data_IF_280399760508
#
_entry.id   IF_280399760508
#
_cell.length_a   1.000
_cell.length_b   1.000
_cell.length_c   1.000
_cell.angle_alpha   90.00
_cell.angle_beta   90.00
_cell.angle_gamma   90.00
#
_symmetry.space_group_name_H-M   'P 1'
#
loop_
_entity.id
_entity.type
_entity.pdbx_description
1 polymer ?
#
# COMPACT_ATOMS: atom_id res chain seq x y z
N UNK A 1 3.01 7.37 -5.35
CA UNK A 1 2.24 6.72 -4.41
C UNK A 1 1.09 7.32 -3.60
N UNK A 2 -0.04 7.50 -4.00
CA UNK A 2 -1.16 7.45 -3.76
C UNK A 2 -1.96 7.14 -2.33
N UNK A 3 -2.04 8.22 -1.84
CA UNK A 3 -1.97 8.41 -0.02
C UNK A 3 -3.45 8.75 0.30
N UNK A 4 -3.80 9.89 -0.75
CA UNK A 4 -5.44 10.50 -0.55
C UNK A 4 -6.74 9.96 -1.07
N UNK A 5 -7.75 10.13 -1.06
CA UNK A 5 -8.63 9.00 -1.57
C UNK A 5 -9.60 11.21 -1.76
N UNK A 6 -10.54 10.52 -2.74
CA UNK A 6 -11.38 11.60 -3.06
C UNK A 6 -12.42 10.96 -3.64
N UNK A 7 -13.92 11.55 -3.57
CA UNK A 7 -15.03 10.64 -3.25
C UNK A 7 -15.84 11.54 -4.47
N UNK A 8 -15.75 10.77 -5.94
CA UNK A 8 -16.21 11.09 -6.90
C UNK A 8 -17.71 11.49 -6.44
N UNK A 9 -18.68 12.54 -6.51
CA UNK A 9 -20.10 12.65 -6.28
C UNK A 9 -20.58 12.73 -7.61
N UNK A 10 -19.96 13.59 -8.82
CA UNK A 10 -20.76 13.37 -10.05
C UNK A 10 -20.19 13.77 -11.26
N UNK A 11 -19.98 12.97 -12.32
CA UNK A 11 -19.54 13.52 -13.53
C UNK A 11 -20.20 14.84 -14.14
N UNK A 12 -19.15 16.02 -14.04
CA UNK A 12 -19.97 17.28 -14.61
C UNK A 12 -20.41 17.17 -16.05
N UNK A 13 -19.04 16.82 -17.04
CA UNK A 13 -19.14 16.63 -18.22
C UNK A 13 -17.66 15.57 -18.46
N UNK A 14 -17.67 15.19 -20.18
CA UNK A 14 -16.80 14.45 -20.41
C UNK A 14 -15.88 15.08 -20.89
N UNK A 15 -16.64 16.58 -21.91
CA UNK A 15 -15.97 17.43 -22.89
C UNK A 15 -16.35 18.91 -22.92
N UNK A 16 -15.56 19.40 -21.93
CA UNK A 16 -14.18 19.52 -21.32
C UNK A 16 -14.54 18.67 -20.24
N UNK A 17 -13.60 17.61 -19.72
CA UNK A 17 -13.38 16.54 -18.66
C UNK A 17 -14.18 17.70 -17.41
N UNK A 18 -14.74 17.27 -16.94
CA UNK A 18 -15.16 18.03 -15.38
C UNK A 18 -15.90 17.08 -14.48
N UNK A 19 -15.00 16.66 -13.41
CA UNK A 19 -16.19 16.11 -12.11
C UNK A 19 -16.31 17.43 -10.69
N UNK A 20 -17.30 16.56 -10.03
CA UNK A 20 -17.56 16.80 -8.91
C UNK A 20 -16.91 16.17 -7.64
N UNK A 21 -15.60 16.30 -7.18
CA UNK A 21 -14.92 15.52 -5.97
C UNK A 21 -15.66 16.18 -4.83
N UNK A 22 -14.65 15.12 -3.68
CA UNK A 22 -14.38 15.48 -2.55
C UNK A 22 -13.24 14.73 -1.74
N UNK A 23 -12.49 15.26 -1.21
CA UNK A 23 -11.04 15.05 -0.27
C UNK A 23 -12.03 14.07 0.75
N UNK A 24 -11.37 12.89 0.81
CA UNK A 24 -11.79 12.39 2.20
C UNK A 24 -10.54 13.10 3.00
N UNK A 25 -11.07 12.86 4.38
CA UNK A 25 -10.04 13.43 5.79
C UNK A 25 -10.47 12.46 6.81
N UNK A 26 -9.29 12.39 8.16
CA UNK A 26 -9.29 11.67 9.14
C UNK A 26 -9.17 12.59 9.75
N UNK A 27 -9.87 13.00 10.89
CA UNK A 27 -9.12 13.72 12.37
C UNK A 27 -8.85 13.23 13.28
N UNK A 28 -9.20 11.75 13.59
CA UNK A 28 -9.42 11.21 14.70
C UNK A 28 -8.78 9.50 14.02
N UNK A 29 -7.97 9.35 15.15
CA UNK A 29 -7.69 7.73 15.52
C UNK A 29 -8.32 6.85 15.95
N UNK A 30 -9.16 7.31 16.47
CA UNK A 30 -9.32 6.40 18.14
C UNK A 30 -9.83 4.99 17.70
N UNK A 31 -9.81 4.51 16.60
CA UNK A 31 -10.43 3.46 16.43
C UNK A 31 -8.86 2.36 16.23
N UNK A 32 -8.03 3.17 16.46
CA UNK A 32 -6.82 1.75 16.40
C UNK A 32 -5.84 2.39 17.74
N UNK A 33 -6.53 3.07 18.41
CA UNK A 33 -6.13 3.38 19.46
C UNK A 33 -5.55 4.67 19.99
N UNK A 34 -4.82 4.94 20.88
CA UNK A 34 -4.34 6.13 21.61
C UNK A 34 -2.87 6.89 20.88
N UNK A 35 -2.75 6.06 19.04
CA UNK A 35 -1.54 6.72 18.69
C UNK A 35 -1.92 8.05 18.20
N UNK A 36 -1.12 8.79 18.40
CA UNK A 36 -0.83 10.25 18.02
C UNK A 36 -0.88 10.52 16.18
N UNK A 37 -1.03 9.49 15.22
CA UNK A 37 -0.70 9.43 14.03
C UNK A 37 -0.56 10.87 13.24
N UNK A 38 -2.06 11.13 12.87
CA UNK A 38 -2.59 12.26 12.30
C UNK A 38 -2.05 13.73 12.64
N UNK A 39 -1.67 13.36 14.18
CA UNK A 39 -1.32 15.03 14.79
C UNK A 39 0.42 14.82 14.71
N UNK A 40 0.69 13.65 14.44
CA UNK A 40 2.46 13.79 14.38
C UNK A 40 2.70 14.06 12.60
N UNK A 41 1.73 14.49 12.13
CA UNK A 41 2.06 15.31 10.62
C UNK A 41 1.62 13.63 9.82
N UNK A 42 1.55 12.86 10.13
CA UNK A 42 1.07 11.80 9.19
C UNK A 42 -0.03 11.14 8.50
N UNK A 43 -0.07 11.24 7.05
CA UNK A 43 -1.33 10.91 6.55
C UNK A 43 -2.30 9.18 6.71
N UNK A 44 -3.20 9.30 7.40
CA UNK A 44 -3.68 8.09 7.42
C UNK A 44 -4.65 7.74 6.14
N UNK A 45 -4.35 6.09 5.94
CA UNK A 45 -4.41 5.68 4.44
C UNK A 45 -5.56 4.59 5.05
N UNK A 46 -5.75 4.19 6.16
CA UNK A 46 -6.62 3.09 5.72
C UNK A 46 -7.76 3.97 7.27
N UNK A 47 -8.55 3.15 7.79
CA UNK A 47 -10.06 3.59 8.86
C UNK A 47 -10.90 3.94 8.46
N UNK A 48 -11.29 5.11 9.35
CA UNK A 48 -12.37 5.82 9.01
C UNK A 48 -12.16 7.39 8.75
N UNK A 49 -12.86 7.58 7.41
CA UNK A 49 -13.10 9.42 7.09
C UNK A 49 -14.30 9.66 6.81
N UNK A 50 -13.86 11.16 6.74
CA UNK A 50 -15.41 11.91 6.15
C UNK A 50 -14.63 12.44 5.18
N UNK A 51 -16.08 12.61 4.51
CA UNK A 51 -15.97 13.44 3.24
C UNK A 51 -16.02 15.12 3.68
N UNK A 52 -14.89 15.94 2.92
CA UNK A 52 -14.75 17.31 2.95
C UNK A 52 -16.08 18.26 2.05
N UNK A 53 -15.70 19.34 1.97
CA UNK A 53 -16.58 20.04 0.85
C UNK A 53 -16.40 19.70 -0.58
N UNK A 54 -17.21 20.05 -1.10
CA UNK A 54 -16.72 19.04 -2.42
C UNK A 54 -16.53 20.52 -3.32
N UNK A 55 -15.81 20.36 -4.63
CA UNK A 55 -14.55 20.70 -5.51
C UNK A 55 -15.37 20.18 -6.65
N UNK A 56 -14.63 21.36 -8.07
CA UNK A 56 -14.59 20.90 -9.09
C UNK A 56 -13.12 20.60 -9.29
N UNK A 57 -13.10 19.15 -9.92
CA UNK A 57 -11.50 18.96 -10.37
C UNK A 57 -11.83 18.56 -12.31
N UNK A 58 -11.14 18.92 -12.91
CA UNK A 58 -10.84 19.14 -14.77
C UNK A 58 -9.42 18.31 -14.54
N UNK A 59 -8.39 18.42 -13.53
CA UNK A 59 -7.41 16.97 -13.90
C UNK A 59 -7.79 15.79 -14.20
N UNK A 60 -7.62 14.60 -15.40
CA UNK A 60 -7.66 13.50 -15.73
C UNK A 60 -6.67 12.49 -14.75
N UNK A 61 -5.57 13.11 -14.49
CA UNK A 61 -4.33 12.08 -14.41
C UNK A 61 -4.16 12.00 -12.56
N UNK A 62 -5.12 13.03 -12.08
CA UNK A 62 -5.28 13.10 -10.87
C UNK A 62 -5.42 11.75 -10.22
N UNK A 63 -5.80 10.64 -10.63
CA UNK A 63 -6.48 9.42 -10.01
C UNK A 63 -5.83 8.52 -10.60
N UNK A 64 -4.96 7.31 -9.80
CA UNK A 64 -5.35 6.37 -9.89
C UNK A 64 -5.61 5.27 -9.61
N UNK A 65 -6.48 4.73 -8.68
CA UNK A 65 -7.39 3.88 -8.73
C UNK A 65 -8.35 3.74 -7.93
N UNK A 66 -9.72 3.33 -8.36
CA UNK A 66 -10.89 2.79 -7.67
C UNK A 66 -10.94 2.02 -5.89
N UNK A 67 -10.83 2.62 -5.18
CA UNK A 67 -10.99 1.54 -3.67
C UNK A 67 -12.27 0.83 -3.24
N UNK A 68 -12.34 -0.36 -2.92
CA UNK A 68 -13.24 -0.32 -2.22
C UNK A 68 -13.77 0.39 -1.01
N UNK A 69 -14.52 0.47 -0.34
CA UNK A 69 -15.34 1.22 0.91
C UNK A 69 -16.73 0.82 1.46
N UNK A 70 -16.69 0.93 2.57
CA UNK A 70 -18.01 0.64 3.52
C UNK A 70 -18.87 2.06 3.93
N UNK A 71 -19.72 1.93 4.01
CA UNK A 71 -20.62 3.37 4.57
C UNK A 71 -20.79 2.82 5.84
N UNK A 72 -19.97 3.41 7.04
CA UNK A 72 -20.47 3.59 8.06
C UNK A 72 -21.44 4.39 8.65
N UNK A 73 -21.48 4.09 10.18
CA UNK A 73 -22.75 4.65 10.88
C UNK A 73 -22.47 6.24 10.84
N UNK A 74 -23.40 7.14 10.64
CA UNK A 74 -23.52 8.63 10.48
C UNK A 74 -22.57 9.29 9.47
N UNK A 75 -22.65 8.31 8.42
CA UNK A 75 -22.09 8.44 6.80
C UNK A 75 -20.44 8.64 6.90
N UNK A 76 -19.65 8.04 8.05
CA UNK A 76 -18.40 7.83 7.89
C UNK A 76 -17.88 6.65 6.65
N UNK A 77 -17.13 7.22 6.01
CA UNK A 77 -16.52 6.22 4.43
C UNK A 77 -15.35 5.28 5.33
N UNK A 78 -15.40 4.37 5.21
CA UNK A 78 -14.77 2.82 6.06
C UNK A 78 -14.14 2.98 4.96
N UNK A 79 -12.43 2.68 4.68
CA UNK A 79 -11.65 2.38 3.95
C UNK A 79 -10.54 1.65 4.66
N UNK A 80 -11.02 -0.06 4.20
CA UNK A 80 -9.54 -0.84 5.04
C UNK A 80 -9.00 -1.68 4.05
N UNK A 81 -7.84 -2.37 4.59
CA UNK A 81 -7.37 -3.29 3.93
C UNK A 81 -8.35 -4.89 3.77
N UNK A 82 -8.61 -5.32 2.29
CA UNK A 82 -9.45 -6.25 2.11
C UNK A 82 -8.69 -7.71 1.74
N UNK A 83 -8.74 -8.43 1.50
CA UNK A 83 -8.46 -9.94 1.30
C UNK A 83 -8.21 -10.03 -0.65
N UNK A 84 -7.05 -10.38 -0.62
CA UNK A 84 -6.34 -10.28 -1.97
C UNK A 84 -6.41 -8.45 -2.17
N UNK A 85 -5.95 -7.34 -1.20
CA UNK A 85 -5.42 -6.22 -1.68
C UNK A 85 -3.79 -6.70 -1.60
N UNK A 86 -3.21 -5.45 -2.38
CA UNK A 86 -1.98 -5.93 -2.13
C UNK A 86 -1.36 -4.60 -1.81
N UNK A 87 -1.01 -4.27 -0.37
CA UNK A 87 -0.75 -2.83 0.33
C UNK A 87 0.71 -2.84 0.32
N UNK A 88 1.59 -1.36 0.76
CA UNK A 88 2.56 -1.12 0.79
C UNK A 88 2.65 -0.96 2.33
N UNK A 89 2.98 -1.49 2.87
CA UNK A 89 3.36 -1.62 5.03
C UNK A 89 4.89 -0.59 5.12
N UNK A 90 4.75 0.12 5.63
CA UNK A 90 5.80 0.64 6.13
C UNK A 90 6.93 -0.20 7.02
N UNK A 91 8.38 -0.55 6.60
CA UNK A 91 9.10 -1.94 6.75
C UNK A 91 9.18 -1.43 8.43
N UNK A 92 9.92 -0.24 8.61
CA UNK A 92 10.10 0.47 10.07
C UNK A 92 9.51 0.60 10.70
N UNK A 93 8.23 0.88 10.71
CA UNK A 93 6.88 1.50 11.90
C UNK A 93 7.73 1.35 12.87
N UNK A 94 7.67 2.99 13.64
CA UNK A 94 7.17 2.75 14.97
C UNK A 94 6.38 3.55 15.18
N UNK A 95 5.34 3.53 16.74
CA UNK A 95 5.07 4.03 16.95
C UNK A 95 5.40 5.53 17.91
N UNK A 96 6.63 6.25 17.57
CA UNK A 96 7.38 7.11 18.41
C UNK A 96 7.94 8.01 17.27
N UNK A 97 7.48 7.61 15.80
CA UNK A 97 7.53 8.25 14.08
C UNK A 97 6.86 9.63 14.78
N UNK A 98 7.30 10.48 14.19
CA UNK A 98 7.29 12.27 14.17
C UNK A 98 7.61 13.25 12.73
N UNK A 99 7.41 14.62 12.51
CA UNK A 99 8.14 14.74 11.90
C UNK A 99 9.74 14.89 11.73
N UNK A 100 10.47 14.59 12.51
CA UNK A 100 11.50 14.52 12.41
C UNK A 100 12.61 13.05 12.08
N UNK A 101 11.27 12.16 11.82
CA UNK A 101 11.81 10.55 11.00
C UNK A 101 12.52 11.11 9.70
N UNK A 102 13.99 10.31 9.84
CA UNK A 102 14.17 10.23 8.49
C UNK A 102 13.29 9.73 7.16
N UNK A 103 13.40 10.66 6.45
CA UNK A 103 13.24 10.38 5.14
C UNK A 103 13.11 8.68 4.12
N UNK A 104 14.30 8.22 4.44
CA UNK A 104 14.61 6.65 4.12
C UNK A 104 14.26 5.83 5.14
N UNK A 105 13.39 6.13 6.06
CA UNK A 105 12.52 5.55 6.87
C UNK A 105 11.10 5.47 6.83
N UNK A 106 10.97 6.63 6.37
CA UNK A 106 9.29 7.06 6.03
C UNK A 106 9.12 6.41 4.65
N UNK A 107 10.23 6.29 3.17
CA UNK A 107 9.90 5.78 2.29
C UNK A 107 10.44 4.11 1.63
N UNK A 108 10.83 3.48 3.23
CA UNK A 108 11.00 2.23 2.99
C UNK A 108 9.48 1.28 3.27
N UNK A 109 9.43 0.52 2.28
CA UNK A 109 7.84 0.04 2.61
C UNK A 109 8.64 -2.06 1.90
N UNK A 110 7.05 -2.50 2.87
CA UNK A 110 7.58 -3.94 2.15
C UNK A 110 5.94 -4.28 1.20
N UNK A 111 5.86 -4.58 0.52
CA UNK A 111 4.78 -4.88 -0.31
C UNK A 111 4.19 -6.49 0.32
N UNK A 112 2.81 -6.45 0.74
CA UNK A 112 2.27 -7.11 1.18
C UNK A 112 0.91 -7.57 0.40
N UNK A 113 0.48 -8.90 0.50
CA UNK A 113 -0.96 -9.25 -0.08
C UNK A 113 -1.66 -9.35 1.13
N UNK A 114 -2.88 -9.07 1.59
CA UNK A 114 -3.76 -8.90 2.57
C UNK A 114 -4.84 -10.66 2.47
N UNK A 115 -4.44 -11.56 3.67
CA UNK A 115 -5.02 -12.91 3.54
C UNK A 115 -6.09 -13.16 4.08
N UNK A 116 -6.87 -11.83 5.08
CA UNK A 116 -8.54 -11.68 6.16
C UNK A 116 -8.79 -10.83 5.93
N UNK A 117 -10.00 -9.79 6.06
CA UNK A 117 -10.35 -8.73 6.43
C UNK A 117 -10.49 -8.36 7.76
N UNK A 118 -10.10 -7.16 7.60
CA UNK A 118 -10.12 -6.38 8.92
C UNK A 118 -10.93 -7.00 10.06
N UNK A 119 -10.39 -7.80 11.66
CA UNK A 119 -11.08 -7.62 12.88
C UNK A 119 -10.49 -7.12 13.36
N UNK A 120 -11.62 -6.82 14.53
CA UNK A 120 -10.88 -5.54 15.66
C UNK A 120 -9.97 -6.11 16.84
N UNK A 121 -10.27 -7.61 16.87
CA UNK A 121 -9.69 -8.48 18.08
C UNK A 121 -8.18 -9.30 17.38
N UNK A 122 -8.13 -9.52 16.16
CA UNK A 122 -7.24 -10.01 15.43
C UNK A 122 -6.33 -9.10 14.23
N UNK A 123 -7.20 -8.08 13.71
CA UNK A 123 -6.27 -7.04 12.87
C UNK A 123 -6.10 -7.70 11.65
N UNK A 124 -4.87 -7.93 11.24
CA UNK A 124 -4.91 -8.47 9.77
C UNK A 124 -3.86 -9.23 9.63
N UNK A 125 -3.86 -10.67 8.96
CA UNK A 125 -2.97 -11.30 8.56
C UNK A 125 -2.62 -11.24 7.07
N UNK A 126 -1.31 -10.41 6.73
CA UNK A 126 -0.47 -9.99 5.77
C UNK A 126 0.31 -11.45 5.02
N UNK A 127 0.82 -11.70 3.99
CA UNK A 127 2.23 -12.40 3.56
C UNK A 127 3.16 -11.59 2.72
N UNK A 128 4.12 -11.27 2.95
CA UNK A 128 5.20 -10.41 1.59
C UNK A 128 5.15 -11.00 0.46
N UNK A 129 5.58 -9.69 -0.03
CA UNK A 129 5.45 -10.02 -1.55
C UNK A 129 6.95 -10.02 -2.05
N UNK A 130 7.23 -10.60 -2.84
CA UNK A 130 9.26 -10.66 -3.46
C UNK A 130 8.90 -10.88 -4.85
N UNK A 131 10.05 -9.15 -5.00
CA UNK A 131 10.09 -9.57 -6.47
C UNK A 131 10.80 -10.69 -7.20
N UNK A 132 10.48 -10.76 -8.36
CA UNK A 132 10.43 -11.88 -9.04
C UNK A 132 12.37 -11.76 -10.14
N UNK A 133 13.04 -12.32 -9.84
CA UNK A 133 14.43 -11.90 -10.56
C UNK A 133 13.97 -11.81 -11.86
N UNK A 134 14.56 -10.89 -12.78
CA UNK A 134 14.65 -10.75 -13.99
C UNK A 134 13.56 -9.71 -14.36
N UNK A 135 12.17 -9.30 -13.38
CA UNK A 135 11.29 -8.49 -13.50
C UNK A 135 11.08 -7.42 -12.80
N UNK A 136 11.18 -6.20 -13.55
CA UNK A 136 10.97 -5.27 -12.83
C UNK A 136 9.94 -4.58 -11.63
N UNK A 137 8.31 -5.46 -12.60
CA UNK A 137 6.93 -5.19 -11.44
C UNK A 137 6.70 -6.77 -10.95
N UNK A 138 7.23 -7.39 -11.30
CA UNK A 138 6.43 -8.89 -11.06
C UNK A 138 7.17 -9.54 -9.53
N UNK A 139 5.82 -9.58 -8.58
CA UNK A 139 6.05 -10.33 -7.58
C UNK A 139 5.45 -11.46 -7.15
N UNK A 140 5.82 -12.36 -6.42
CA UNK A 140 5.32 -13.44 -5.97
C UNK A 140 5.41 -13.34 -4.34
N UNK A 141 4.10 -13.98 -4.04
CA UNK A 141 4.16 -14.49 -2.48
C UNK A 141 5.79 -15.69 -1.97
N UNK A 142 6.10 -14.80 -0.61
CA UNK A 142 7.59 -15.68 -0.06
C UNK A 142 7.12 -17.08 0.15
N UNK A 143 7.34 -17.79 -0.36
CA UNK A 143 7.79 -18.83 -0.15
C UNK A 143 7.75 -19.74 1.04
N UNK A 144 8.36 -19.35 1.93
CA UNK A 144 8.42 -19.69 3.60
C UNK A 144 7.22 -20.21 4.31
N UNK A 145 7.44 -21.50 4.68
CA UNK A 145 5.63 -21.81 5.69
C UNK A 145 4.59 -20.89 6.55
N UNK A 146 6.26 -19.44 7.27
CA UNK A 146 5.89 -19.14 7.85
C UNK A 146 5.85 -17.94 7.93
N UNK A 147 6.07 -17.50 6.62
CA UNK A 147 5.99 -15.66 6.26
C UNK A 147 4.92 -14.90 6.65
N UNK A 148 3.80 -15.49 7.08
CA UNK A 148 2.23 -15.02 7.38
C UNK A 148 2.91 -13.64 8.49
N UNK A 149 2.20 -12.42 8.51
CA UNK A 149 2.74 -11.70 9.40
C UNK A 149 1.34 -11.28 10.19
N UNK A 150 1.00 -11.12 11.34
CA UNK A 150 -0.36 -10.71 11.67
C UNK A 150 -0.07 -8.92 12.49
N UNK A 151 -0.71 -8.15 11.48
CA UNK A 151 -0.67 -6.69 11.97
C UNK A 151 -2.31 -6.45 12.80
N UNK A 152 -1.70 -6.24 14.23
CA UNK A 152 -3.05 -5.71 15.15
C UNK A 152 -3.60 -4.56 15.02
N UNK A 153 -4.59 -4.49 15.47
CA UNK A 153 -5.74 -2.84 15.53
C UNK A 153 -4.81 -1.56 15.67
N UNK A 154 -3.94 -2.13 16.51
CA UNK A 154 -2.65 -1.11 17.22
C UNK A 154 -1.76 -0.42 16.14
N UNK A 155 -1.78 -1.24 15.54
CA UNK A 155 -0.33 -1.16 13.94
C UNK A 155 -1.03 -1.00 12.56
N UNK A 156 -2.24 -0.62 12.44
CA UNK A 156 -2.96 -0.59 11.60
C UNK A 156 -2.48 0.77 10.69
N UNK A 157 -1.77 1.73 11.24
CA UNK A 157 -0.93 2.69 10.34
C UNK A 157 -0.20 2.38 10.23
N UNK A 158 0.66 1.08 10.43
CA UNK A 158 1.37 0.92 9.33
C UNK A 158 0.96 0.41 7.71
N UNK A 159 -0.49 0.31 7.63
CA UNK A 159 0.15 0.48 6.26
C UNK A 159 -0.26 1.96 5.33
N UNK A 160 0.36 1.93 4.47
CA UNK A 160 0.83 3.58 3.51
C UNK A 160 -0.18 3.38 2.70
N UNK A 161 -0.13 2.94 1.57
CA UNK A 161 -1.20 2.76 0.11
C UNK A 161 -1.76 1.21 -0.45
N UNK A 162 -2.48 1.38 -0.78
CA UNK A 162 -2.92 0.30 -1.74
C UNK A 162 -2.35 0.30 -3.08
N UNK A 163 -1.67 -0.80 -3.41
CA UNK A 163 -0.77 -0.77 -4.61
C UNK A 163 -1.82 -1.47 -5.84
N UNK A 164 -2.18 -0.85 -6.65
CA UNK A 164 -2.50 -1.35 -8.09
C UNK A 164 -1.86 -2.49 -8.34
N UNK A 165 -2.86 -3.85 -8.96
CA UNK A 165 -1.93 -4.81 -9.57
C UNK A 165 -2.76 -5.59 -10.34
N UNK A 166 -2.12 -6.39 -11.83
CA UNK A 166 -2.84 -7.18 -12.24
C UNK A 166 -2.35 -8.78 -12.12
N UNK A 167 -3.63 -9.24 -11.86
CA UNK A 167 -3.01 -10.95 -11.40
C UNK A 167 -2.79 -11.48 -12.97
N UNK A 168 -1.63 -12.03 -12.73
CA UNK A 168 -1.09 -12.74 -13.79
C UNK A 168 -1.45 -13.97 -14.29
N UNK A 169 -1.62 -14.80 -15.27
CA UNK A 169 -2.40 -16.09 -16.12
C UNK A 169 -1.06 -16.57 -16.26
N UNK A 170 -1.36 -18.03 -16.30
CA UNK A 170 0.04 -18.92 -16.67
C UNK A 170 0.53 -18.86 -18.24
N UNK A 171 -0.03 -18.19 -18.67
CA UNK A 171 0.18 -18.13 -20.24
C UNK A 171 0.55 -16.95 -20.64
N UNK A 172 0.77 -15.71 -20.07
CA UNK A 172 0.72 -14.17 -20.53
C UNK A 172 2.33 -14.07 -20.79
N UNK A 173 3.29 -14.95 -20.28
CA UNK A 173 4.53 -14.70 -20.54
C UNK A 173 5.59 -15.83 -20.47
N UNK A 174 6.37 -16.68 -20.84
CA UNK A 174 7.52 -17.09 -20.60
C UNK A 174 8.11 -16.77 -19.54
N UNK A 175 8.65 -17.96 -18.25
CA UNK A 175 9.39 -17.72 -17.28
C UNK A 175 8.54 -17.25 -16.46
N UNK A 176 7.36 -16.58 -16.07
CA UNK A 176 6.48 -15.55 -15.16
C UNK A 176 6.30 -17.09 -14.11
N UNK A 177 6.39 -17.06 -12.97
CA UNK A 177 5.78 -18.23 -11.79
C UNK A 177 4.50 -17.81 -11.51
N UNK A 178 4.10 -19.14 -11.20
CA UNK A 178 2.43 -19.70 -11.25
C UNK A 178 2.07 -18.18 -9.72
N UNK A 179 1.07 -17.85 -9.66
CA UNK A 179 0.62 -17.05 -8.72
C UNK A 179 1.23 -15.70 -8.44
N UNK A 180 1.85 -15.20 -9.74
CA UNK A 180 2.18 -13.76 -9.55
C UNK A 180 1.73 -12.87 -9.79
N UNK A 181 2.30 -11.26 -9.63
CA UNK A 181 1.06 -10.36 -9.38
C UNK A 181 1.69 -9.35 -10.55
N UNK A 182 1.45 -8.70 -11.46
CA UNK A 182 2.33 -7.46 -11.80
C UNK A 182 1.35 -5.91 -11.10
N UNK A 183 2.87 -5.42 -10.24
CA UNK A 183 2.35 -4.20 -9.53
C UNK A 183 2.44 -2.84 -9.77
N UNK A 184 1.87 -1.54 -10.31
CA UNK A 184 1.91 -0.64 -10.60
C UNK A 184 3.05 -0.03 -10.78
N UNK A 185 3.92 0.61 -11.08
CA UNK A 185 5.32 0.99 -10.62
C UNK A 185 5.13 2.20 -10.32
N UNK A 186 4.46 3.08 -10.73
CA UNK A 186 4.12 4.62 -9.90
C UNK A 186 3.96 3.95 -8.43
N UNK A 187 3.18 3.56 -8.08
CA UNK A 187 2.74 2.52 -6.81
C UNK A 187 3.85 2.01 -6.45
N UNK A 188 4.86 1.66 -6.08
CA UNK A 188 6.53 1.16 -5.56
C UNK A 188 7.65 1.98 -5.49
N UNK A 189 8.31 2.05 -4.46
CA UNK A 189 9.42 2.49 -4.57
C UNK A 189 10.60 2.26 -5.40
N UNK A 190 11.39 3.55 -5.63
CA UNK A 190 12.79 2.82 -6.58
C UNK A 190 13.39 1.65 -6.31
N UNK A 191 13.68 2.01 -4.72
CA UNK A 191 14.56 0.69 -4.68
C UNK A 191 13.92 -0.85 -4.53
N UNK A 192 12.62 -0.73 -4.19
CA UNK A 192 12.31 -2.03 -4.46
C UNK A 192 11.67 -2.59 -6.11
N UNK A 193 12.02 -1.57 -6.98
CA UNK A 193 12.46 -1.77 -8.54
C UNK A 193 13.71 -2.43 -8.87
N UNK A 194 14.94 -2.09 -8.14
CA UNK A 194 16.13 -2.18 -8.54
C UNK A 194 16.16 -4.09 -8.31
N UNK A 195 17.09 -4.31 -9.64
CA UNK A 195 17.25 -6.22 -9.62
C UNK A 195 17.77 -6.16 -8.18
N UNK A 196 17.82 -7.53 -7.33
CA UNK A 196 18.55 -8.18 -7.06
C UNK A 196 19.88 -8.61 -7.58
N UNK A 197 20.99 -7.55 -7.54
CA UNK A 197 22.15 -7.80 -7.80
C UNK A 197 22.64 -8.66 -7.05
N UNK A 198 22.69 -9.50 -7.47
CA UNK A 198 23.61 -11.36 -6.76
C UNK A 198 25.03 -10.79 -6.42
N UNK A 199 25.08 -10.03 -5.14
CA UNK A 199 26.75 -9.46 -4.98
C UNK A 199 27.08 -11.04 -4.51
N UNK A 200 26.98 -11.54 -5.30
CA UNK A 200 28.58 -13.05 -5.42
C UNK A 200 29.74 -12.03 -5.14
N UNK A 201 29.59 -11.74 -3.95
CA UNK A 201 31.41 -11.71 -3.38
C UNK A 201 32.21 -13.26 -3.98
N UNK A 202 32.78 -13.29 -4.50
CA UNK A 202 33.95 -14.29 -5.39
C UNK A 202 34.91 -14.34 -4.13
N UNK A 203 35.13 -15.21 -3.32
CA UNK A 203 36.17 -15.18 -2.89
C UNK A 203 37.45 -16.73 -3.67
N UNK A 204 38.07 -15.61 -4.03
CA UNK A 204 39.86 -16.27 -4.88
C UNK A 204 41.01 -15.56 -4.88
N UNK A 205 41.86 -15.17 -4.70
CA UNK A 205 42.44 -16.60 -4.15
C UNK A 205 43.49 -15.78 -3.19
N UNK A 206 44.50 -16.65 -2.83
CA UNK A 206 45.29 -17.68 -3.19
C UNK A 206 46.73 -18.31 -1.87
N UNK A 207 46.58 -19.62 -2.05
CA UNK A 207 47.54 -20.40 -1.39
C UNK A 207 49.09 -19.68 -2.27
N UNK A 208 49.85 -20.65 -1.52
CA UNK A 208 51.87 -20.54 -2.40
C UNK A 208 52.27 -18.86 -2.11
N UNK A 209 53.10 -18.62 -0.94
CA UNK A 209 54.12 -19.33 -0.47
C UNK A 209 54.27 -19.45 0.75
#
# INVERSE_FOLDING_TARGET
MPRYYAFIQKVLSLKPFKLKISFLTSRTNSEFGPLNWVSSGFTKTCGDFRICRYENCDVLNMFSHQVKWEKGQRGVIKIYPQKGDIWAVYRNWCPDWDEDTPDNELHAYDIVEVLDDYDEDNGISVIPLVKVAGFRTVFQRHQETNATKKIPKEEMFRFSHQVPFYRMSEQEAPNVPKDSYELDPAAISKELLQDITETVKEANGTSEC
#
